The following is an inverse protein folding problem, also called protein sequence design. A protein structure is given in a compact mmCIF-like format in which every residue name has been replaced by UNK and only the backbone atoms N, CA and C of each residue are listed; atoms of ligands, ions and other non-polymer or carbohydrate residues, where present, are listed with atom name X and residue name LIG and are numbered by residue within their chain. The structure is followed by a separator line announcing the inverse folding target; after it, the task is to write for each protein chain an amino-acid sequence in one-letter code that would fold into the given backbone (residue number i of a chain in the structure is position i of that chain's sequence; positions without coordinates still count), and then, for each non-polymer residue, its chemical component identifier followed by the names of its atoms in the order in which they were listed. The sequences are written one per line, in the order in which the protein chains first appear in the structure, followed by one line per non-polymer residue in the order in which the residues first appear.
data_IF_629962830010
#
_entry.id   IF_629962830010
#
_cell.length_a   1.000
_cell.length_b   1.000
_cell.length_c   1.000
_cell.angle_alpha   90.00
_cell.angle_beta   90.00
_cell.angle_gamma   90.00
#
_symmetry.space_group_name_H-M   'P 1'
#
loop_
_entity.id
_entity.type
_entity.pdbx_description
1 polymer ?
#
# COMPACT_ATOMS: atom_id res chain seq x y z
N UNK A 1 -5.71 19.01 3.29
CA UNK A 1 -7.41 18.80 3.38
C UNK A 1 -7.91 18.84 1.87
N UNK A 2 -7.63 19.75 0.51
CA UNK A 2 -8.36 19.35 0.09
C UNK A 2 -8.31 18.66 -1.25
N UNK A 3 -7.03 17.97 -1.05
CA UNK A 3 -6.46 16.61 -2.40
C UNK A 3 -7.40 15.40 -1.67
N UNK A 4 -6.95 15.05 -0.05
CA UNK A 4 -7.26 13.70 0.84
C UNK A 4 -9.14 13.79 0.13
N UNK A 5 -9.65 14.72 0.29
CA UNK A 5 -11.47 14.54 0.09
C UNK A 5 -11.41 14.26 -1.36
N UNK A 6 -10.94 14.75 -2.52
CA UNK A 6 -10.53 14.37 -3.89
C UNK A 6 -10.59 12.62 -4.03
N UNK A 7 -9.27 12.34 -3.45
CA UNK A 7 -8.72 11.00 -3.21
C UNK A 7 -10.23 10.32 -2.85
N UNK A 8 -10.40 10.39 -1.65
CA UNK A 8 -11.55 9.72 -0.69
C UNK A 8 -12.37 9.45 -1.88
N UNK A 9 -13.27 10.41 -2.03
CA UNK A 9 -14.54 10.46 -3.47
C UNK A 9 -14.25 9.36 -4.41
N UNK A 10 -13.17 9.71 -4.72
CA UNK A 10 -12.84 8.61 -5.80
C UNK A 10 -12.58 7.29 -5.51
N UNK A 11 -12.18 6.77 -4.54
CA UNK A 11 -11.99 5.56 -3.95
C UNK A 11 -13.49 5.35 -3.63
N UNK A 12 -14.36 5.97 -3.16
CA UNK A 12 -15.55 5.74 -2.43
C UNK A 12 -16.71 4.99 -3.73
N UNK A 13 -16.32 5.84 -4.71
CA UNK A 13 -16.65 5.80 -6.22
C UNK A 13 -16.54 4.83 -7.10
N UNK A 14 -14.76 3.92 -6.90
CA UNK A 14 -14.71 2.89 -6.90
C UNK A 14 -14.95 1.55 -6.54
N UNK A 15 -15.09 1.80 -5.23
CA UNK A 15 -15.10 0.49 -4.05
C UNK A 15 -15.89 -0.54 -4.47
N UNK A 16 -16.91 -0.79 -4.93
CA UNK A 16 -18.02 -1.78 -5.44
C UNK A 16 -16.86 -2.94 -6.77
N UNK A 17 -16.41 -1.44 -7.68
CA UNK A 17 -15.99 -2.14 -8.71
C UNK A 17 -14.46 -3.06 -8.37
N UNK A 18 -13.77 -1.85 -7.31
CA UNK A 18 -12.38 -2.33 -6.72
C UNK A 18 -12.50 -3.55 -6.17
N UNK A 19 -13.37 -3.88 -5.38
CA UNK A 19 -13.83 -4.87 -4.89
C UNK A 19 -14.06 -6.38 -5.26
N UNK A 20 -14.39 -5.76 -6.49
CA UNK A 20 -14.98 -7.37 -7.18
C UNK A 20 -13.47 -7.48 -8.35
N UNK A 21 -12.85 -6.66 -8.54
CA UNK A 21 -11.48 -7.17 -9.66
C UNK A 21 -10.39 -7.23 -8.85
N UNK A 22 -10.17 -7.25 -7.57
CA UNK A 22 -9.02 -7.04 -6.78
C UNK A 22 -8.46 -8.48 -6.45
N UNK A 23 -9.17 -9.37 -6.94
CA UNK A 23 -8.81 -10.86 -6.74
C UNK A 23 -7.92 -11.38 -7.93
N UNK A 24 -8.35 -10.65 -9.03
CA UNK A 24 -7.47 -11.09 -10.31
C UNK A 24 -7.70 -10.00 -11.07
N UNK A 25 -7.34 -8.83 -10.78
CA UNK A 25 -6.81 -7.63 -11.61
C UNK A 25 -4.80 -7.71 -11.28
N UNK A 26 -4.32 -7.74 -12.69
CA UNK A 26 -3.01 -8.30 -13.01
C UNK A 26 -2.24 -7.52 -12.09
N UNK A 27 -2.17 -6.31 -12.41
CA UNK A 27 -1.15 -5.40 -11.10
C UNK A 27 -1.60 -6.04 -9.61
N UNK A 28 -2.31 -5.97 -9.15
CA UNK A 28 -2.85 -6.29 -7.67
C UNK A 28 -2.58 -7.97 -7.85
N UNK A 29 -2.86 -8.47 -8.18
CA UNK A 29 -3.28 -10.37 -7.67
C UNK A 29 -1.86 -10.87 -8.08
N UNK A 30 -1.26 -10.49 -8.97
CA UNK A 30 -0.16 -11.70 -9.70
C UNK A 30 1.54 -11.05 -9.76
N UNK A 31 1.08 -9.12 -9.10
CA UNK A 31 2.37 -8.10 -9.60
C UNK A 31 2.88 -7.79 -7.98
N UNK A 32 2.22 -6.93 -7.62
CA UNK A 32 2.03 -6.43 -5.77
C UNK A 32 1.75 -7.17 -5.09
N UNK A 33 0.80 -7.93 -4.49
CA UNK A 33 0.69 -8.71 -4.18
C UNK A 33 1.90 -10.26 -3.58
N UNK A 34 1.59 -10.77 -4.42
CA UNK A 34 2.43 -11.53 -4.77
C UNK A 34 4.01 -11.58 -3.76
N UNK A 35 4.64 -10.35 -3.83
CA UNK A 35 5.83 -9.41 -3.58
C UNK A 35 6.20 -9.27 -2.84
N UNK A 36 5.16 -8.05 -2.40
CA UNK A 36 4.77 -7.72 -0.92
C UNK A 36 4.67 -8.54 -0.01
N UNK A 37 3.76 -9.58 -0.38
CA UNK A 37 3.39 -10.55 0.70
C UNK A 37 4.97 -11.76 1.26
N UNK A 38 5.70 -11.68 0.16
CA UNK A 38 7.40 -12.42 0.56
C UNK A 38 8.11 -11.52 1.54
N UNK A 39 8.01 -10.59 1.23
CA UNK A 39 8.68 -9.42 2.81
C UNK A 39 8.27 -9.58 3.85
N UNK A 40 7.09 -10.46 4.23
CA UNK A 40 6.34 -10.63 5.58
C UNK A 40 7.30 -11.89 5.91
N UNK A 41 7.84 -12.47 7.03
CA UNK A 41 8.09 -13.30 7.68
C UNK A 41 7.26 -14.27 8.14
N UNK A 42 7.14 -15.37 9.14
CA UNK A 42 6.06 -15.97 9.47
C UNK A 42 4.62 -15.11 10.57
N UNK A 43 3.39 -15.33 9.31
CA UNK A 43 2.97 -14.37 10.14
C UNK A 43 1.71 -15.25 11.12
N UNK A 44 1.74 -16.31 11.73
CA UNK A 44 1.12 -16.94 12.55
C UNK A 44 1.21 -16.50 13.83
N UNK A 45 -0.05 -16.35 14.67
CA UNK A 45 0.21 -15.73 15.78
C UNK A 45 0.26 -14.01 15.92
N UNK A 46 0.74 -13.25 15.05
CA UNK A 46 1.52 -12.19 14.92
C UNK A 46 0.16 -11.05 15.05
N UNK A 47 0.20 -10.08 15.45
CA UNK A 47 -0.59 -8.49 15.16
C UNK A 47 -0.43 -7.97 13.84
N UNK A 48 -1.16 -7.66 13.03
CA UNK A 48 -0.48 -7.12 11.89
C UNK A 48 -1.61 -5.61 12.17
N UNK A 49 -0.85 -4.44 11.37
CA UNK A 49 -1.63 -3.48 11.21
C UNK A 49 -1.77 -3.17 9.40
N UNK A 50 -2.96 -3.53 8.93
CA UNK A 50 -2.67 -3.37 7.41
C UNK A 50 -3.54 -1.54 7.06
N UNK A 51 -2.53 -0.77 6.68
CA UNK A 51 -2.95 0.69 6.90
C UNK A 51 -2.97 0.80 5.21
N UNK A 52 -4.35 1.57 4.90
CA UNK A 52 -4.56 1.16 3.51
C UNK A 52 -5.00 0.43 3.18
N UNK A 53 -5.81 -0.54 4.13
CA UNK A 53 -6.25 -1.79 3.55
C UNK A 53 -7.37 -2.10 2.11
N UNK A 54 -7.66 -1.37 1.71
CA UNK A 54 -8.64 -0.93 0.70
C UNK A 54 -9.98 -1.99 1.07
N UNK A 55 -10.87 -2.92 0.27
CA UNK A 55 -11.56 -3.86 0.49
C UNK A 55 -10.94 -5.24 1.47
N UNK A 56 -9.56 -5.13 2.08
CA UNK A 56 -9.12 -6.14 3.21
C UNK A 56 -8.90 -7.56 2.52
N UNK A 57 -8.24 -7.52 1.39
CA UNK A 57 -7.89 -8.64 0.57
C UNK A 57 -6.44 -9.05 1.21
N UNK A 58 -5.27 -8.02 1.62
CA UNK A 58 -4.72 -8.67 2.57
C UNK A 58 -4.66 -9.23 3.82
N UNK A 59 -5.18 -8.60 4.23
CA UNK A 59 -6.60 -8.89 5.61
C UNK A 59 -6.50 -10.20 5.54
N UNK A 60 -7.47 -10.58 4.67
CA UNK A 60 -7.89 -12.20 4.55
C UNK A 60 -6.99 -13.14 4.49
N UNK A 61 -5.98 -12.60 3.54
CA UNK A 61 -4.70 -13.72 3.60
C UNK A 61 -4.10 -14.12 4.96
N UNK A 62 -3.78 -12.77 5.26
CA UNK A 62 -3.18 -12.72 6.61
C UNK A 62 -3.56 -13.58 7.54
N UNK A 63 -4.49 -13.05 8.07
CA UNK A 63 -5.58 -14.20 8.99
C UNK A 63 -6.26 -15.24 8.23
N UNK A 64 -6.01 -15.71 6.93
CA UNK A 64 -5.97 -17.14 6.53
C UNK A 64 -4.68 -17.82 7.48
N UNK A 65 -3.83 -16.91 7.07
CA UNK A 65 -2.55 -17.49 7.78
C UNK A 65 -2.35 -17.53 9.37
N UNK A 66 -3.44 -17.51 9.75
CA UNK A 66 -3.11 -17.26 11.42
C UNK A 66 -3.34 -16.13 12.45
N UNK A 67 -2.74 -14.67 11.26
CA UNK A 67 -2.23 -13.60 11.88
C UNK A 67 -3.70 -12.75 12.41
N UNK A 68 -3.37 -12.07 13.73
CA UNK A 68 -4.59 -11.14 14.01
C UNK A 68 -4.54 -9.65 13.15
N UNK A 69 -5.51 -9.32 12.27
CA UNK A 69 -5.60 -7.99 12.10
C UNK A 69 -6.03 -6.64 12.35
N UNK A 70 -5.41 -5.65 12.36
CA UNK A 70 -6.35 -4.44 12.13
C UNK A 70 -5.87 -3.71 11.07
N UNK A 71 -7.01 -3.22 10.33
CA UNK A 71 -6.69 -2.37 9.02
C UNK A 71 -7.97 -1.26 9.23
N UNK A 72 -7.01 -0.48 8.51
CA UNK A 72 -8.08 0.73 8.25
C UNK A 72 -7.34 1.32 6.63
N UNK A 73 -8.72 2.20 6.55
CA UNK A 73 -8.81 3.03 5.20
C UNK A 73 -9.20 4.10 5.33
N UNK A 74 -9.16 5.22 4.86
CA UNK A 74 -9.99 6.77 4.82
C UNK A 74 -11.28 6.35 3.58
N UNK A 75 -11.57 5.76 3.03
CA UNK A 75 -12.75 5.47 2.76
C UNK A 75 -14.04 4.38 3.29
N UNK A 76 -14.91 5.06 3.92
CA UNK A 76 -16.14 4.34 4.24
C UNK A 76 -16.47 2.76 3.60
N UNK A 77 -16.71 2.96 2.13
CA UNK A 77 -17.08 2.01 1.20
C UNK A 77 -15.92 1.25 1.62
N UNK A 78 -14.93 1.37 1.26
CA UNK A 78 -13.75 0.11 1.16
C UNK A 78 -13.78 -0.57 2.85
N UNK A 79 -13.93 0.09 3.65
CA UNK A 79 -14.15 -0.18 4.96
C UNK A 79 -15.45 -1.24 5.38
N UNK A 80 -16.20 -1.02 4.67
CA UNK A 80 -17.44 -1.96 4.50
C UNK A 80 -17.64 -3.19 3.74
N UNK A 81 -16.61 -3.39 2.46
CA UNK A 81 -15.95 -4.54 2.30
C UNK A 81 -15.38 -5.26 2.80
N UNK A 82 -13.77 -4.37 3.69
CA UNK A 82 -13.48 -4.93 4.44
C UNK A 82 -13.61 -6.07 5.90
N UNK A 83 -14.98 -5.60 6.19
CA UNK A 83 -15.66 -6.18 6.99
C UNK A 83 -16.88 -7.03 6.60
N UNK A 84 -17.01 -6.79 5.65
CA UNK A 84 -17.99 -7.96 4.37
C UNK A 84 -16.70 -9.24 3.74
N UNK A 85 -16.14 -8.81 3.30
CA UNK A 85 -14.76 -10.12 2.84
C UNK A 85 -14.39 -10.39 4.33
N UNK A 86 -14.10 -9.89 4.95
CA UNK A 86 -13.05 -10.89 6.27
C UNK A 86 -14.35 -11.42 7.26
N UNK A 87 -16.00 -11.44 6.95
CA UNK A 87 -16.83 -11.78 8.08
C UNK A 87 -16.85 -11.45 9.37
N UNK A 88 -16.65 -10.34 9.46
CA UNK A 88 -16.25 -9.30 10.78
C UNK A 88 -15.16 -10.00 11.44
N UNK A 89 -14.14 -10.74 10.64
CA UNK A 89 -13.14 -11.02 11.50
C UNK A 89 -11.97 -10.13 11.18
N UNK A 90 -11.00 -9.82 12.55
CA UNK A 90 -10.18 -8.89 12.38
C UNK A 90 -10.88 -7.45 12.93
N UNK A 91 -10.41 -6.09 13.60
CA UNK A 91 -11.08 -5.22 13.46
C UNK A 91 -10.50 -4.02 12.23
N UNK A 92 -11.42 -3.42 11.88
CA UNK A 92 -11.35 -2.52 10.51
C UNK A 92 -12.03 -1.59 10.66
N UNK A 93 -11.36 -0.07 10.64
CA UNK A 93 -12.13 1.70 11.04
C UNK A 93 -11.70 2.32 9.95
N UNK A 94 -12.11 3.10 9.80
CA UNK A 94 -12.02 4.76 8.55
C UNK A 94 -10.77 5.49 9.42
N UNK A 95 -10.18 5.52 8.82
CA UNK A 95 -9.06 6.71 9.10
C UNK A 95 -8.38 7.18 8.43
N UNK A 96 -7.17 8.14 8.32
CA UNK A 96 -6.87 8.97 7.29
C UNK A 96 -5.22 9.01 7.98
N UNK A 97 -4.32 8.84 7.18
CA UNK A 97 -2.86 9.13 7.58
C UNK A 97 -2.21 10.37 8.08
N UNK A 98 -3.06 10.81 7.70
CA UNK A 98 -2.90 12.75 7.82
C UNK A 98 -3.32 13.31 9.10
N UNK A 99 -4.17 12.14 10.15
CA UNK A 99 -4.04 12.26 11.37
C UNK A 99 -3.76 11.03 12.65
N UNK A 100 -3.14 11.59 13.69
CA UNK A 100 -2.60 10.21 14.69
C UNK A 100 -3.44 8.89 14.56
N UNK A 101 -2.88 7.90 15.30
CA UNK A 101 -3.49 6.57 14.76
C UNK A 101 -4.02 6.59 16.72
N UNK A 102 -4.40 7.47 17.66
CA UNK A 102 -4.83 7.99 19.21
C UNK A 102 -5.45 6.48 19.67
N UNK A 103 -5.88 5.95 19.33
CA UNK A 103 -6.85 5.07 19.39
C UNK A 103 -5.80 3.64 19.59
N UNK A 104 -4.45 3.30 19.23
CA UNK A 104 -3.75 2.20 19.18
C UNK A 104 -2.51 2.84 19.77
N UNK A 105 -2.33 1.99 20.54
CA UNK A 105 -1.26 2.21 21.67
C UNK A 105 -0.04 1.71 21.39
N UNK A 106 1.06 2.21 21.71
CA UNK A 106 2.47 1.69 21.38
C UNK A 106 2.30 0.46 21.65
N UNK A 107 3.65 0.34 20.49
CA UNK A 107 4.32 -1.09 20.32
C UNK A 107 3.19 -2.30 20.45
N UNK A 108 1.83 -2.34 19.69
CA UNK A 108 0.71 -3.10 19.14
C UNK A 108 0.84 -4.16 18.59
N UNK A 109 1.91 -4.08 17.46
CA UNK A 109 1.50 -4.73 16.34
C UNK A 109 3.38 -4.82 16.20
N UNK A 110 3.28 -6.60 15.62
CA UNK A 110 4.72 -6.97 14.98
C UNK A 110 5.11 -6.88 13.82
N UNK A 111 3.88 -6.42 12.63
CA UNK A 111 4.14 -5.75 11.42
C UNK A 111 2.89 -4.54 10.88
N UNK A 112 3.55 -3.83 10.62
CA UNK A 112 3.10 -2.84 9.72
C UNK A 112 2.77 -3.04 8.36
N UNK A 113 1.83 -2.93 7.59
CA UNK A 113 1.86 -3.36 6.56
C UNK A 113 0.91 -2.20 5.34
N UNK A 114 2.01 -1.90 4.67
CA UNK A 114 1.13 0.19 3.59
C UNK A 114 1.62 -0.54 1.93
N UNK A 115 0.56 -0.94 1.47
CA UNK A 115 0.66 -1.93 -0.01
C UNK A 115 -0.23 -0.76 -0.63
N UNK A 116 0.75 -0.32 -1.96
CA UNK A 116 0.14 0.68 -2.35
C UNK A 116 -0.42 1.78 -2.00
N UNK A 117 -0.62 1.94 -1.08
CA UNK A 117 -1.09 3.45 -0.34
C UNK A 117 -0.36 4.63 0.00
N UNK A 118 1.03 4.56 0.67
CA UNK A 118 1.80 5.59 1.20
C UNK A 118 2.21 6.47 -0.14
N UNK A 119 2.15 6.54 -1.81
CA UNK A 119 2.77 7.23 -2.54
C UNK A 119 0.91 8.21 -2.31
N UNK A 120 0.06 8.29 -1.38
CA UNK A 120 -1.48 9.31 -1.60
C UNK A 120 -1.24 10.49 -0.55
N UNK A 121 0.19 10.30 0.30
CA UNK A 121 0.63 10.92 1.51
C UNK A 121 1.91 12.19 0.77
N UNK A 122 1.33 13.33 0.67
CA UNK A 122 2.75 14.10 -0.03
C UNK A 122 3.63 14.17 1.11
N UNK A 123 4.28 14.37 2.35
CA UNK A 123 4.43 13.97 3.78
C UNK A 123 4.90 12.97 4.59
N UNK A 124 5.42 12.20 4.39
CA UNK A 124 5.59 10.44 5.32
C UNK A 124 6.06 10.65 6.57
N UNK A 125 6.64 12.03 7.01
CA UNK A 125 6.91 12.05 8.41
C UNK A 125 5.91 11.59 9.33
N UNK A 126 4.55 12.69 9.50
CA UNK A 126 4.13 12.02 10.56
C UNK A 126 3.39 10.34 10.17
N UNK A 127 3.01 9.86 9.47
CA UNK A 127 2.14 8.59 9.19
C UNK A 127 3.53 7.64 9.48
N UNK A 128 4.67 7.61 9.37
CA UNK A 128 6.04 7.16 9.53
C UNK A 128 6.40 6.95 11.31
N UNK A 129 5.92 8.21 11.98
CA UNK A 129 6.27 8.76 13.43
C UNK A 129 5.09 7.43 13.83
N UNK A 130 4.14 7.62 13.19
CA UNK A 130 2.69 6.72 14.36
C UNK A 130 3.32 5.03 13.47
N UNK A 131 3.41 4.63 12.42
CA UNK A 131 3.55 3.58 12.44
C UNK A 131 5.59 2.84 13.14
N UNK A 132 6.29 4.08 13.19
CA UNK A 132 6.81 3.65 14.12
C UNK A 132 6.59 3.53 15.57
N UNK A 133 5.51 3.97 16.17
CA UNK A 133 5.20 4.26 17.67
C UNK A 133 4.87 2.96 18.07
N UNK A 134 3.76 2.85 16.82
CA UNK A 134 2.88 1.48 16.89
C UNK A 134 3.19 0.22 16.76
N UNK A 135 4.20 -0.26 16.23
CA UNK A 135 5.68 -1.10 15.99
C UNK A 135 6.01 -1.33 17.54
N UNK A 136 6.21 -2.45 17.28
CA UNK A 136 6.92 -3.41 18.60
C UNK A 136 8.66 -2.95 18.04
N UNK A 137 9.30 -2.89 18.96
CA UNK A 137 10.76 -3.50 19.31
C UNK A 137 11.28 -4.26 18.06
N UNK A 138 11.97 -4.13 17.16
CA UNK A 138 12.07 -5.06 16.01
C UNK A 138 11.27 -5.36 14.71
N UNK A 139 10.07 -4.84 15.45
CA UNK A 139 8.79 -4.50 14.42
C UNK A 139 9.06 -3.86 12.95
N UNK A 140 8.37 -4.82 12.01
CA UNK A 140 8.86 -4.93 10.43
C UNK A 140 8.15 -3.82 10.01
N UNK A 141 8.15 -2.54 9.17
CA UNK A 141 7.07 -1.70 8.00
C UNK A 141 7.52 -2.52 6.54
N UNK A 142 6.57 -3.10 6.49
CA UNK A 142 6.61 -3.50 4.55
C UNK A 142 5.50 -2.35 3.84
N UNK A 143 6.34 -1.93 3.10
CA UNK A 143 6.01 -0.74 2.09
C UNK A 143 5.52 -1.42 0.96
N UNK A 144 4.92 -1.55 -0.24
CA UNK A 144 4.53 -1.37 -1.48
C UNK A 144 4.23 0.20 -2.13
N UNK A 145 4.92 0.61 -3.54
CA UNK A 145 4.65 1.69 -4.15
C UNK A 145 5.00 1.48 -5.34
N UNK A 146 3.78 2.67 -6.21
CA UNK A 146 4.82 2.98 -7.32
C UNK A 146 6.10 3.19 -7.89
N UNK A 147 6.75 2.48 -8.54
CA UNK A 147 8.30 3.24 -8.72
C UNK A 147 8.85 4.31 -9.25
N UNK A 148 9.74 4.63 -8.68
CA UNK A 148 10.02 6.65 -9.02
C UNK A 148 10.38 6.92 -9.99
N UNK A 149 11.53 5.61 -10.55
CA UNK A 149 11.71 5.71 -12.14
C UNK A 149 10.42 5.39 -13.34
N UNK A 150 9.91 4.90 -12.91
CA UNK A 150 8.44 4.54 -13.88
C UNK A 150 7.64 5.60 -13.38
N UNK A 151 7.50 6.10 -11.70
CA UNK A 151 6.50 7.35 -12.37
C UNK A 151 7.20 8.59 -12.91
N UNK A 152 8.06 9.10 -12.93
CA UNK A 152 9.58 10.22 -13.24
C UNK A 152 9.11 9.83 -15.17
N UNK A 153 8.93 8.64 -15.73
CA UNK A 153 9.00 8.08 -17.12
C UNK A 153 7.48 8.61 -17.39
N UNK A 154 6.70 7.91 -16.86
CA UNK A 154 5.14 7.94 -17.20
C UNK A 154 4.36 9.36 -17.49
N UNK A 155 4.70 10.21 -16.21
CA UNK A 155 4.35 11.72 -15.60
C UNK A 155 5.11 12.26 -16.68
N UNK A 156 6.08 12.14 -17.43
CA UNK A 156 7.32 12.89 -18.00
C UNK A 156 7.43 14.53 -17.38
N UNK A 157 8.03 13.77 -15.88
CA UNK A 157 8.23 14.85 -15.13
C UNK A 157 9.64 15.09 -15.75
N UNK A 158 9.61 17.25 -15.46
CA UNK A 158 11.11 17.31 -16.10
C UNK A 158 12.47 17.50 -14.61
N UNK A 159 11.41 17.43 -13.19
CA UNK A 159 12.37 17.24 -12.22
C UNK A 159 12.23 15.85 -11.32
N UNK A 160 13.14 15.27 -11.73
CA UNK A 160 13.45 13.75 -10.44
C UNK A 160 13.23 14.00 -8.89
N UNK A 161 13.96 15.13 -8.85
CA UNK A 161 13.84 14.70 -7.29
C UNK A 161 12.94 16.03 -6.59
N UNK A 162 11.99 16.49 -7.00
CA UNK A 162 11.08 17.37 -6.65
C UNK A 162 9.36 16.39 -6.20
N UNK A 163 9.42 16.38 -5.04
CA UNK A 163 7.78 15.89 -4.96
C UNK A 163 7.21 16.29 -5.82
N UNK A 164 6.45 15.94 -6.15
CA UNK A 164 5.33 16.55 -7.52
C UNK A 164 3.89 15.90 -7.47
N UNK A 165 2.84 16.71 -7.32
CA UNK A 165 1.13 16.59 -7.01
C UNK A 165 1.28 15.62 -8.61
N UNK A 166 0.46 14.82 -8.94
CA UNK A 166 0.27 13.87 -10.11
C UNK A 166 -1.44 13.31 -10.41
N UNK A 167 -1.35 12.78 -11.56
CA UNK A 167 -2.74 12.86 -11.31
C UNK A 167 -2.95 11.96 -13.17
N UNK A 168 -3.66 10.89 -12.85
CA UNK A 168 -3.66 9.59 -13.92
C UNK A 168 -5.57 9.13 -13.65
N UNK A 169 -5.85 8.92 -14.97
CA UNK A 169 -7.24 8.57 -15.08
C UNK A 169 -7.14 6.99 -14.78
N UNK A 170 -7.75 6.36 -13.99
CA UNK A 170 -7.35 4.67 -14.29
C UNK A 170 -9.02 4.28 -14.77
N UNK A 171 -8.41 3.28 -15.51
CA UNK A 171 -9.97 3.20 -16.80
C UNK A 171 -10.32 1.77 -16.52
N UNK A 172 -9.68 0.74 -15.79
CA UNK A 172 -9.76 -0.87 -15.80
C UNK A 172 -10.63 -1.23 -14.63
N UNK A 173 -11.51 -0.10 -14.27
CA UNK A 173 -12.64 -0.75 -13.10
C UNK A 173 -14.21 -0.28 -13.62
N UNK A 174 -14.19 -0.51 -15.01
CA UNK A 174 -15.78 -0.16 -15.57
C UNK A 174 -16.13 0.72 -15.83
N UNK A 175 -15.53 1.96 -15.28
CA UNK A 175 -15.92 3.62 -15.74
C UNK A 175 -14.60 4.47 -15.20
N UNK A 176 -14.13 5.41 -15.90
CA UNK A 176 -12.57 6.37 -15.58
C UNK A 176 -13.00 6.55 -14.81
N UNK A 177 -11.94 6.99 -13.76
CA UNK A 177 -11.96 7.49 -12.47
C UNK A 177 -10.28 8.25 -12.25
N UNK A 178 -10.33 9.80 -11.86
CA UNK A 178 -9.22 10.58 -11.92
C UNK A 178 -8.61 9.82 -9.97
N UNK A 179 -7.00 10.06 -10.41
CA UNK A 179 -6.43 9.67 -9.38
C UNK A 179 -5.65 10.76 -8.84
N UNK A 180 -5.47 11.06 -7.89
CA UNK A 180 -4.48 11.93 -7.26
C UNK A 180 -3.30 11.28 -6.46
N UNK A 181 -2.12 11.34 -6.73
CA UNK A 181 -1.08 11.03 -5.82
C UNK A 181 -0.02 11.88 -5.68
N UNK A 182 1.04 11.19 -4.97
CA UNK A 182 2.54 12.25 -5.53
C UNK A 182 3.50 11.34 -5.60
N UNK A 183 4.04 11.80 -6.65
CA UNK A 183 5.30 11.08 -7.11
C UNK A 183 6.72 11.54 -6.83
N UNK A 184 7.64 10.95 -6.25
CA UNK A 184 8.81 11.35 -5.20
C UNK A 184 10.12 10.58 -6.56
N UNK A 185 11.34 10.79 -5.93
CA UNK A 185 12.37 10.56 -6.30
C UNK A 185 13.13 8.91 -5.48
N UNK A 186 13.95 8.36 -5.88
CA UNK A 186 14.13 7.33 -4.49
C UNK A 186 14.47 7.68 -3.54
N UNK A 187 15.07 8.95 -3.60
CA UNK A 187 15.78 9.50 -2.20
C UNK A 187 14.85 9.53 -1.77
N UNK A 188 13.95 10.00 -1.58
CA UNK A 188 12.22 11.04 -0.99
C UNK A 188 11.71 9.90 -0.17
N UNK A 189 11.77 8.21 -0.89
CA UNK A 189 11.18 7.37 -0.78
C UNK A 189 12.02 6.35 0.64
N UNK A 190 12.88 6.47 0.67
CA UNK A 190 14.47 6.12 1.33
C UNK A 190 14.47 7.20 3.06
N UNK A 191 15.29 8.17 2.59
CA UNK A 191 15.49 9.09 3.56
C UNK A 191 14.19 9.59 4.76
N UNK A 192 12.89 9.63 4.57
CA UNK A 192 12.05 9.60 5.83
C UNK A 192 11.65 8.55 6.49
N UNK A 193 12.17 7.21 5.93
CA UNK A 193 12.33 5.87 6.63
C UNK A 193 13.39 5.95 7.66
N UNK A 194 14.82 6.27 7.26
CA UNK A 194 15.95 5.96 8.22
C UNK A 194 15.79 7.51 8.82
N UNK A 195 15.22 9.14 9.00
CA UNK A 195 15.20 10.07 9.68
C UNK A 195 13.94 9.33 10.76
N UNK A 196 12.97 8.41 10.43
CA UNK A 196 12.01 8.45 11.49
C UNK A 196 12.51 6.83 12.22
N UNK A 197 13.60 6.92 12.06
CA UNK A 197 14.36 5.28 13.02
C UNK A 197 13.80 3.92 12.29
N UNK A 198 13.76 4.11 11.23
CA UNK A 198 14.23 2.46 10.33
C UNK A 198 15.26 2.03 9.98
N UNK A 199 15.75 1.23 9.94
CA UNK A 199 16.60 0.68 8.73
C UNK A 199 16.18 -0.39 7.71
N UNK A 200 16.59 0.22 6.51
CA UNK A 200 16.21 -0.61 5.48
C UNK A 200 16.94 -2.39 5.56
N UNK A 201 16.16 -3.36 5.60
CA UNK A 201 16.67 -4.62 5.38
C UNK A 201 16.14 -5.10 3.92
N UNK A 202 15.66 -4.95 3.26
CA UNK A 202 14.99 -5.47 2.29
C UNK A 202 14.83 -4.10 1.24
N UNK A 203 15.29 -3.88 -0.02
CA UNK A 203 14.64 -3.82 -1.47
C UNK A 203 14.42 -4.12 -2.53
N UNK A 204 13.45 -4.46 -2.63
CA UNK A 204 13.09 -4.72 -3.68
C UNK A 204 12.28 -4.54 -5.03
N UNK A 205 12.46 -4.46 -6.42
CA UNK A 205 11.77 -4.38 -7.15
C UNK A 205 11.25 -5.47 -7.69
N UNK A 206 10.24 -5.64 -7.67
CA UNK A 206 9.41 -7.01 -7.93
C UNK A 206 9.64 -7.54 -9.34
N UNK A 207 9.22 -8.63 -10.16
CA UNK A 207 8.22 -8.86 -11.15
C UNK A 207 7.78 -10.16 -11.26
N UNK A 208 6.42 -9.59 -12.04
CA UNK A 208 5.57 -10.65 -12.30
C UNK A 208 5.66 -11.73 -12.00
N UNK A 209 4.57 -12.48 -11.47
CA UNK A 209 4.48 -14.10 -11.12
C UNK A 209 3.96 -14.66 -12.53
N UNK A 210 4.39 -16.37 -12.74
CA UNK A 210 4.10 -16.23 -14.55
C UNK A 210 2.77 -16.13 -14.61
N UNK A 211 1.67 -16.35 -13.70
CA UNK A 211 0.16 -16.32 -13.73
C UNK A 211 -0.49 -14.82 -14.57
N UNK A 212 0.65 -13.99 -14.38
CA UNK A 212 0.16 -12.44 -14.98
C UNK A 212 -0.04 -12.36 -16.44
N UNK A 213 1.22 -13.62 -17.07
CA UNK A 213 0.85 -13.65 -18.48
C UNK A 213 -0.07 -14.10 -19.22
N UNK A 214 -0.86 -15.30 -19.00
CA UNK A 214 -1.73 -15.54 -19.42
C UNK A 214 -3.14 -14.69 -19.34
N UNK A 215 -2.57 -13.59 -18.47
CA UNK A 215 -3.99 -12.55 -18.31
C UNK A 215 -3.54 -11.33 -19.18
N UNK A 216 -2.05 -10.84 -19.44
CA UNK A 216 -1.18 -9.61 -20.10
C UNK A 216 0.04 -9.59 -20.62
N UNK A 217 -0.07 -10.81 -21.70
CA UNK A 217 1.21 -10.78 -21.59
C UNK A 217 2.09 -9.79 -22.58
N UNK A 218 1.59 -8.42 -22.81
CA UNK A 218 2.15 -7.50 -23.17
C UNK A 218 2.73 -6.77 -21.61
N UNK A 219 1.98 -6.42 -20.96
CA UNK A 219 2.38 -6.11 -19.60
C UNK A 219 3.82 -6.80 -18.78
N UNK A 220 3.07 -8.01 -19.01
CA UNK A 220 4.01 -9.20 -18.47
C UNK A 220 5.57 -9.15 -18.43
N UNK A 221 5.95 -9.27 -20.04
CA UNK A 221 6.97 -8.72 -20.94
C UNK A 221 7.46 -7.10 -20.10
N UNK A 222 6.67 -6.00 -20.38
CA UNK A 222 7.42 -5.22 -20.02
C UNK A 222 7.62 -4.95 -18.61
N UNK A 223 7.09 -5.63 -17.35
CA UNK A 223 7.28 -5.93 -16.05
C UNK A 223 8.07 -6.33 -15.80
N UNK A 224 8.73 -7.19 -16.13
CA UNK A 224 10.08 -8.33 -16.67
C UNK A 224 11.22 -7.33 -17.12
N UNK A 225 10.58 -6.26 -18.26
CA UNK A 225 12.17 -5.28 -18.46
C UNK A 225 12.34 -4.04 -17.52
N UNK A 226 11.19 -3.49 -16.93
CA UNK A 226 11.05 -2.52 -16.28
C UNK A 226 10.35 -2.15 -15.38
N UNK A 227 11.12 -2.25 -14.17
CA UNK A 227 9.75 -2.18 -12.51
C UNK A 227 9.21 -0.80 -12.29
N UNK A 228 7.73 -1.40 -12.42
CA UNK A 228 6.52 -0.38 -11.79
C UNK A 228 6.24 -0.01 -10.58
N UNK A 229 6.38 -0.90 -9.91
CA UNK A 229 6.65 -1.16 -8.35
C UNK A 229 8.01 -1.07 -7.50
N UNK A 230 7.87 -0.68 -6.13
CA UNK A 230 8.83 -0.61 -5.30
C UNK A 230 8.47 -1.18 -4.07
N UNK A 231 9.21 -2.11 -3.51
CA UNK A 231 8.42 -3.07 -2.28
C UNK A 231 10.02 -3.09 -1.03
N UNK A 232 9.56 -2.50 -0.44
CA UNK A 232 10.38 -1.98 0.75
C UNK A 232 10.30 -2.76 2.32
N UNK A 233 10.96 -3.52 2.85
CA UNK A 233 11.03 -3.76 4.19
C UNK A 233 11.47 -2.94 5.28
N UNK A 234 11.55 -2.52 5.96
CA UNK A 234 12.57 -1.63 7.01
C UNK A 234 11.89 -2.22 8.17
N UNK A 235 12.95 -2.20 9.49
CA UNK A 235 12.79 -2.39 10.58
C UNK A 235 12.42 -1.42 11.64
N UNK A 236 11.95 -1.43 12.76
CA UNK A 236 12.25 -0.41 14.24
C UNK A 236 13.36 -0.55 15.01
N UNK A 237 13.67 0.63 14.50
CA UNK A 237 15.38 0.05 15.95
C UNK A 237 14.47 0.39 17.37
#
# INVERSE_FOLDING_TARGET
MKNTNVIRSAYDALAESYNRWIDHKPHNAYYDRPNTLKLLDDVGGKSILDAGCGPGKYAEILMSKGASVTGFDFSPEMIKHAKERNKNKGTFFVHDFSTPLTMIADQSFDFVLCALALHYVEDWNDTLREFHRVLKDQGQLIISIEHPFFEYTYFKSTDYFKIEAVKCTWKGFGFPVEINSYRRSLHECIKPLTENGFYIDKLVEPKPVRAFEALDPKHYKELNEFPAFLCIRAVRK
#
